data_IF_693824405361
#
_entry.id   IF_693824405361
#
_cell.length_a   1.000
_cell.length_b   1.000
_cell.length_c   1.000
_cell.angle_alpha   90.00
_cell.angle_beta   90.00
_cell.angle_gamma   90.00
#
_symmetry.space_group_name_H-M   'P 1'
#
loop_
_entity.id
_entity.type
_entity.pdbx_description
1 polymer ?
#
# COMPACT_ATOMS: atom_id res chain seq x y z
N UNK A 1 2.07 8.33 -42.96
CA UNK A 1 2.56 7.07 -41.82
C UNK A 1 3.20 7.84 -40.44
N UNK A 2 3.96 8.56 -40.88
CA UNK A 2 4.91 9.36 -39.19
C UNK A 2 3.76 9.61 -37.92
N UNK A 3 2.51 10.33 -38.50
CA UNK A 3 1.38 10.50 -37.89
C UNK A 3 0.80 9.79 -36.56
N UNK A 4 0.58 8.60 -37.26
CA UNK A 4 -0.09 7.53 -36.27
C UNK A 4 0.65 6.67 -35.76
N UNK A 5 2.09 6.77 -35.66
CA UNK A 5 2.69 6.40 -35.10
C UNK A 5 2.98 6.68 -33.04
N UNK A 6 3.09 8.01 -33.73
CA UNK A 6 2.75 9.32 -32.74
C UNK A 6 1.56 9.42 -31.56
N UNK A 7 0.57 8.52 -31.98
CA UNK A 7 -0.45 8.66 -31.33
C UNK A 7 -0.14 7.27 -30.57
N UNK A 8 -0.11 6.14 -31.42
CA UNK A 8 -0.14 4.75 -30.76
C UNK A 8 0.97 4.73 -29.19
N UNK A 9 2.10 5.41 -29.83
CA UNK A 9 3.28 5.71 -28.57
C UNK A 9 2.57 6.55 -27.16
N UNK A 10 1.55 7.38 -27.71
CA UNK A 10 0.69 8.37 -26.39
C UNK A 10 -0.02 7.40 -25.96
N UNK A 11 -0.80 6.42 -26.67
CA UNK A 11 -1.41 5.74 -25.73
C UNK A 11 -0.84 4.42 -24.89
N UNK A 12 0.24 3.96 -25.12
CA UNK A 12 1.03 2.91 -24.49
C UNK A 12 1.72 3.65 -23.40
N UNK A 13 1.85 5.15 -23.67
CA UNK A 13 2.91 5.54 -22.47
C UNK A 13 1.69 6.31 -21.02
N UNK A 14 0.18 6.16 -21.75
CA UNK A 14 -1.08 6.69 -20.78
C UNK A 14 -1.19 5.01 -20.42
N UNK A 15 -1.02 3.56 -20.80
CA UNK A 15 -1.70 2.76 -19.90
C UNK A 15 -0.33 2.71 -18.80
N UNK A 16 0.89 2.89 -19.01
CA UNK A 16 1.74 2.57 -17.80
C UNK A 16 1.35 3.21 -16.65
N UNK A 17 0.95 4.84 -16.77
CA UNK A 17 0.66 5.33 -15.86
C UNK A 17 -0.61 4.82 -15.00
N UNK A 18 -1.38 3.88 -15.41
CA UNK A 18 -2.73 3.67 -14.89
C UNK A 18 -2.44 1.83 -14.06
N UNK A 19 -0.63 1.13 -13.87
CA UNK A 19 0.14 0.46 -13.15
C UNK A 19 0.62 0.87 -12.11
N UNK A 20 0.47 2.27 -11.46
CA UNK A 20 0.40 2.91 -10.36
C UNK A 20 -0.67 1.77 -9.17
N UNK A 21 -0.34 0.99 -8.50
CA UNK A 21 -1.01 0.09 -8.17
C UNK A 21 -1.97 1.47 -6.59
N UNK A 22 -3.09 0.85 -7.00
CA UNK A 22 -4.21 1.76 -6.24
C UNK A 22 -4.09 1.22 -4.88
N UNK A 23 -3.77 1.94 -4.06
CA UNK A 23 -4.00 1.95 -2.66
C UNK A 23 -4.85 0.81 -2.15
N UNK A 24 -3.90 0.48 -1.20
CA UNK A 24 -4.72 -1.23 -0.90
C UNK A 24 -6.11 -1.06 0.35
N UNK A 25 -6.44 0.40 0.58
CA UNK A 25 -7.80 0.79 1.07
C UNK A 25 -8.75 0.90 0.02
N UNK A 26 -8.19 0.89 -1.04
CA UNK A 26 -9.32 1.03 -2.59
C UNK A 26 -9.50 -0.76 -2.29
N UNK A 27 -9.10 -1.48 -1.84
CA UNK A 27 -9.60 -3.02 -2.25
C UNK A 27 -10.62 -3.44 -1.03
N UNK A 28 -11.87 -3.87 -1.69
CA UNK A 28 -13.23 -4.12 -0.60
C UNK A 28 -12.68 -5.11 0.20
N UNK A 29 -12.01 -6.52 -0.37
CA UNK A 29 -11.52 -8.02 0.68
C UNK A 29 -10.76 -7.10 1.78
N UNK A 30 -9.90 -6.50 1.53
CA UNK A 30 -9.03 -6.13 2.47
C UNK A 30 -9.56 -5.09 3.58
N UNK A 31 -10.44 -4.38 2.85
CA UNK A 31 -11.40 -3.73 4.02
C UNK A 31 -12.34 -4.47 5.30
N UNK A 32 -12.75 -5.24 4.61
CA UNK A 32 -13.66 -6.20 4.98
C UNK A 32 -13.04 -7.19 6.22
N UNK A 33 -11.71 -7.29 5.71
CA UNK A 33 -10.60 -8.27 6.54
C UNK A 33 -10.68 -7.22 7.86
N UNK A 34 -10.12 -6.19 7.84
CA UNK A 34 -9.86 -5.31 8.26
C UNK A 34 -11.15 -4.68 9.74
N UNK A 35 -12.30 -4.54 8.96
CA UNK A 35 -13.39 -4.60 9.64
C UNK A 35 -14.11 -5.59 10.99
N UNK A 36 -13.89 -6.93 10.06
CA UNK A 36 -14.00 -7.87 10.55
C UNK A 36 -13.16 -8.19 11.79
N UNK A 37 -11.53 -8.35 11.77
CA UNK A 37 -10.90 -8.72 12.73
C UNK A 37 -10.66 -7.28 13.98
N UNK A 38 -11.34 -6.47 13.38
CA UNK A 38 -11.45 -5.30 14.22
C UNK A 38 -10.12 -4.62 14.68
N UNK A 39 -9.28 -4.57 13.70
CA UNK A 39 -7.81 -3.85 13.30
C UNK A 39 -7.42 -2.72 14.48
N UNK A 40 -8.68 -1.80 14.02
CA UNK A 40 -8.47 -0.52 14.97
C UNK A 40 -7.78 -1.01 16.46
N UNK A 41 -8.32 -1.87 16.93
CA UNK A 41 -8.14 -2.36 18.80
C UNK A 41 -6.82 -3.27 18.60
N UNK A 42 -6.27 -3.85 17.84
CA UNK A 42 -4.79 -4.32 17.89
C UNK A 42 -3.92 -3.76 18.18
N UNK A 43 -3.69 -2.97 18.65
CA UNK A 43 -2.17 -2.07 19.56
C UNK A 43 -2.05 -1.43 18.11
N UNK A 44 -1.12 -0.26 18.31
CA UNK A 44 -0.60 0.77 17.02
C UNK A 44 0.91 0.51 16.36
N UNK A 45 1.38 -0.50 16.81
CA UNK A 45 3.03 -0.56 16.54
C UNK A 45 2.64 -0.30 14.90
N UNK A 46 2.96 0.60 14.02
CA UNK A 46 2.93 0.41 13.26
C UNK A 46 4.09 -0.53 12.42
N UNK A 47 4.01 -1.02 11.23
CA UNK A 47 4.04 -1.84 10.33
C UNK A 47 4.94 -0.87 9.12
N UNK A 48 6.12 -1.41 8.50
CA UNK A 48 6.80 -1.02 7.25
C UNK A 48 6.95 -1.96 6.71
N UNK A 49 6.38 -2.03 5.14
CA UNK A 49 6.03 -3.15 4.35
C UNK A 49 6.93 -2.71 3.26
N UNK A 50 7.72 -3.98 2.99
CA UNK A 50 9.02 -3.36 1.73
C UNK A 50 7.81 -4.63 0.15
N UNK A 51 7.63 -3.58 -0.75
CA UNK A 51 7.31 -5.02 -2.17
C UNK A 51 8.88 -5.92 -2.52
N UNK A 52 9.05 -6.95 -2.52
CA UNK A 52 9.79 -7.30 -2.65
C UNK A 52 10.75 -7.35 -4.12
N UNK A 53 9.61 -7.18 -4.93
CA UNK A 53 9.67 -6.93 -6.61
C UNK A 53 10.15 -5.56 -7.25
N UNK A 54 9.59 -4.63 -6.61
CA UNK A 54 9.84 -3.27 -6.80
C UNK A 54 10.29 -2.54 -5.64
N UNK A 55 11.11 -3.21 -4.86
CA UNK A 55 11.66 -2.44 -3.69
C UNK A 55 10.55 -1.15 -2.98
N UNK A 56 9.67 -1.12 -3.15
CA UNK A 56 8.56 0.01 -2.67
C UNK A 56 8.20 0.31 -1.41
N UNK A 57 8.05 0.74 -0.45
CA UNK A 57 7.80 0.75 0.61
C UNK A 57 6.29 1.43 1.04
N UNK A 58 5.35 0.93 1.92
CA UNK A 58 4.65 1.29 2.39
C UNK A 58 4.01 0.42 4.05
N UNK A 59 3.86 2.01 4.28
CA UNK A 59 3.16 2.44 5.75
C UNK A 59 1.80 1.19 6.49
N UNK A 60 1.69 0.72 7.38
CA UNK A 60 0.81 0.49 7.99
C UNK A 60 0.13 0.18 9.45
N UNK A 61 -1.31 0.61 9.79
CA UNK A 61 -0.91 1.21 11.47
C UNK A 61 -0.74 -0.03 11.94
N UNK A 62 -0.76 -1.21 12.15
CA UNK A 62 -0.28 -2.11 13.01
C UNK A 62 -0.33 -3.45 11.81
N UNK A 63 0.36 -4.99 12.92
CA UNK A 63 0.43 -5.78 12.04
C UNK A 63 -0.91 -6.11 11.42
N UNK A 64 -1.72 -5.77 12.44
CA UNK A 64 -3.40 -7.03 11.43
C UNK A 64 -3.75 -5.89 10.46
N UNK A 65 -3.45 -4.45 9.98
CA UNK A 65 -3.21 -4.21 8.82
C UNK A 65 -2.76 -4.41 7.76
N UNK A 66 -1.51 -5.03 8.08
CA UNK A 66 -0.42 -5.60 6.89
C UNK A 66 -0.67 -7.15 7.01
N UNK A 67 -1.67 -7.76 7.36
CA UNK A 67 -1.76 -9.26 7.24
C UNK A 67 -2.97 -9.09 6.28
N UNK A 68 -4.02 -8.29 6.82
CA UNK A 68 -5.57 -8.45 5.77
C UNK A 68 -5.20 -7.97 4.40
N UNK A 69 -3.91 -6.77 4.18
CA UNK A 69 -3.10 -6.37 3.04
C UNK A 69 -2.73 -7.53 2.52
N UNK A 70 -1.51 -8.43 3.25
CA UNK A 70 -0.91 -9.46 2.49
C UNK A 70 -1.73 -10.43 2.10
N UNK A 71 -2.59 -10.75 2.61
CA UNK A 71 -3.43 -11.85 2.35
C UNK A 71 -4.34 -11.82 0.96
N UNK A 72 -4.84 -10.57 0.87
CA UNK A 72 -6.09 -10.34 0.11
C UNK A 72 -5.62 -9.26 -0.55
N UNK A 73 -4.86 -8.26 -0.97
CA UNK A 73 -4.61 -7.48 -2.06
C UNK A 73 -3.48 -8.54 -2.90
N UNK A 74 -3.27 -9.45 -2.96
CA UNK A 74 -2.09 -10.08 -3.71
C UNK A 74 -0.61 -9.96 -4.02
N UNK A 75 -0.42 -8.35 -3.37
CA UNK A 75 0.62 -7.80 -3.44
C UNK A 75 1.69 -8.64 -2.12
N UNK A 76 2.65 -9.36 -1.99
CA UNK A 76 3.48 -10.40 -1.02
C UNK A 76 4.37 -9.02 -0.51
N UNK A 77 3.91 -7.96 0.19
CA UNK A 77 5.18 -7.40 1.30
C UNK A 77 5.79 -7.97 2.76
N UNK A 78 6.49 -8.26 2.40
CA UNK A 78 7.95 -7.99 3.47
C UNK A 78 7.76 -7.19 4.62
N UNK A 79 8.24 -8.02 5.82
CA UNK A 79 7.83 -6.59 6.97
C UNK A 79 9.70 -6.03 6.80
N UNK A 80 9.90 -4.78 6.36
CA UNK A 80 11.46 -4.29 6.90
C UNK A 80 11.53 -4.15 8.14
N UNK A 81 10.72 -3.26 8.65
CA UNK A 81 10.49 -2.61 10.26
C UNK A 81 9.55 -2.62 10.66
N UNK A 82 9.52 -2.60 12.37
CA UNK A 82 8.47 -2.11 12.99
C UNK A 82 9.05 -0.72 13.80
N UNK A 83 7.98 0.12 14.01
CA UNK A 83 7.75 1.46 14.39
C UNK A 83 7.48 1.60 15.88
N UNK A 84 8.45 1.97 16.51
CA UNK A 84 7.26 2.41 17.65
C UNK A 84 6.80 4.07 16.66
N UNK A 85 5.25 3.78 17.25
CA UNK A 85 4.33 4.74 17.20
C UNK A 85 4.81 6.08 17.46
N UNK A 86 5.57 7.39 17.40
CA UNK A 86 5.31 8.59 18.01
C UNK A 86 3.75 8.88 18.14
N UNK A 87 3.32 9.61 18.94
CA UNK A 87 2.00 10.14 18.88
C UNK A 87 1.58 11.04 17.95
N UNK A 88 1.99 11.46 16.98
CA UNK A 88 1.62 12.00 15.93
C UNK A 88 1.43 10.74 14.53
N UNK A 89 1.96 9.55 14.86
CA UNK A 89 1.20 8.72 13.93
C UNK A 89 -0.32 8.08 13.86
N UNK A 90 -0.89 8.86 15.45
CA UNK A 90 -2.38 8.20 15.39
C UNK A 90 -2.85 8.84 14.77
N UNK A 91 -2.67 9.99 13.86
CA UNK A 91 -3.93 11.04 13.68
C UNK A 91 -3.78 11.60 11.97
N UNK A 92 -2.42 10.34 11.66
CA UNK A 92 -1.80 11.07 9.99
C UNK A 92 -2.09 9.19 8.84
N UNK A 93 -2.77 9.64 7.84
CA UNK A 93 -2.63 9.23 6.70
C UNK A 93 -0.93 8.34 6.37
N UNK A 94 -1.69 6.82 6.26
CA UNK A 94 -0.41 6.31 6.09
C UNK A 94 -0.07 5.90 4.85
N UNK A 95 0.78 6.87 4.45
CA UNK A 95 0.63 7.03 2.51
C UNK A 95 1.89 6.31 2.15
N UNK A 96 2.04 5.63 1.24
CA UNK A 96 3.13 5.64 0.22
C UNK A 96 4.51 5.80 0.64
N UNK A 97 5.08 5.58 1.98
CA UNK A 97 6.03 5.95 2.53
C UNK A 97 6.10 5.72 3.54
N UNK A 98 7.08 4.54 4.20
CA UNK A 98 7.15 4.56 5.50
C UNK A 98 7.79 5.65 6.42
N UNK A 99 7.53 6.53 6.31
CA UNK A 99 7.48 8.06 7.28
C UNK A 99 7.34 7.37 8.46
N UNK A 100 8.91 7.85 8.83
CA UNK A 100 8.56 7.91 10.23
C UNK A 100 7.70 8.97 10.91
N UNK A 101 6.70 8.73 11.34
CA UNK A 101 6.56 9.76 12.15
C UNK A 101 7.32 10.72 12.72
#
# INVERSE_FOLDING_TARGET
>A
MKKFLAIVLAVLALAQLALAGAPWEANRTVRDCVKHRKCWTKGTTAVCGVDPHSHKHIGFPNRCYFACVNFHAGDTWEIDHWYHPSHKCYTKHWTARCSRC
#
